data_IF_588086678384
#
_entry.id   IF_588086678384
#
_cell.length_a   1.000
_cell.length_b   1.000
_cell.length_c   1.000
_cell.angle_alpha   90.00
_cell.angle_beta   90.00
_cell.angle_gamma   90.00
#
_symmetry.space_group_name_H-M   'P 1'
#
loop_
_entity.id
_entity.type
_entity.pdbx_description
1 polymer ?
#
# COMPACT_ATOMS: atom_id res chain seq x y z
N UNK A 1 25.09 2.30 -12.34
CA UNK A 1 24.25 3.17 -12.38
C UNK A 1 23.48 3.21 -11.36
N UNK A 2 22.93 4.16 -10.67
CA UNK A 2 21.29 3.91 -9.88
C UNK A 2 20.56 4.69 -11.04
N UNK A 3 19.70 3.84 -11.24
CA UNK A 3 18.43 3.46 -12.45
C UNK A 3 17.73 4.89 -11.71
N UNK A 4 17.36 5.87 -12.53
CA UNK A 4 16.56 6.90 -12.23
C UNK A 4 14.95 5.65 -11.60
N UNK A 5 14.62 6.70 -10.26
CA UNK A 5 13.50 5.40 -9.83
C UNK A 5 12.06 6.14 -10.15
N UNK A 6 11.72 5.22 -10.90
CA UNK A 6 10.45 5.77 -11.55
C UNK A 6 9.15 6.40 -10.72
N UNK A 7 9.01 7.63 -11.06
CA UNK A 7 8.06 8.18 -10.33
C UNK A 7 6.82 8.22 -11.51
N UNK A 8 5.61 9.07 -10.38
CA UNK A 8 4.84 8.42 -11.21
C UNK A 8 3.41 7.69 -11.17
N UNK A 9 2.40 7.59 -11.42
CA UNK A 9 1.40 6.30 -11.15
C UNK A 9 1.69 4.93 -11.32
N UNK A 10 1.43 4.23 -10.30
CA UNK A 10 1.32 2.60 -10.41
C UNK A 10 0.79 2.22 -11.82
N UNK A 11 1.41 1.25 -12.72
CA UNK A 11 0.96 0.51 -13.84
C UNK A 11 0.37 -0.66 -13.28
N UNK A 12 -0.67 -1.26 -14.19
CA UNK A 12 -1.52 -2.89 -13.91
C UNK A 12 -0.28 -3.82 -13.62
N UNK A 13 0.68 -3.83 -14.39
CA UNK A 13 2.01 -4.94 -14.17
C UNK A 13 3.09 -4.40 -13.30
N UNK A 14 3.07 -2.94 -12.89
CA UNK A 14 3.84 -2.95 -11.53
C UNK A 14 2.57 -3.81 -10.11
N UNK A 15 1.62 -3.19 -10.30
CA UNK A 15 0.32 -4.06 -8.87
C UNK A 15 0.93 -5.53 -9.13
N UNK A 16 0.73 -6.06 -10.34
CA UNK A 16 0.61 -7.76 -10.55
C UNK A 16 1.93 -8.53 -9.84
N UNK A 17 3.03 -7.48 -10.31
CA UNK A 17 4.69 -7.43 -9.91
C UNK A 17 4.59 -7.85 -8.46
N UNK A 18 4.14 -7.01 -7.65
CA UNK A 18 4.00 -6.16 -6.23
C UNK A 18 3.25 -7.21 -5.70
N UNK A 19 1.98 -7.42 -6.24
CA UNK A 19 0.98 -8.47 -5.27
C UNK A 19 1.19 -10.41 -5.40
N UNK A 20 2.09 -10.29 -6.69
CA UNK A 20 2.55 -11.67 -6.89
C UNK A 20 3.86 -12.43 -5.82
N UNK A 21 4.76 -10.68 -5.79
CA UNK A 21 5.91 -11.37 -4.77
C UNK A 21 5.63 -11.29 -3.10
N UNK A 22 4.26 -10.16 -3.03
CA UNK A 22 3.49 -10.57 -1.76
C UNK A 22 3.23 -12.40 -1.35
N UNK A 23 2.14 -12.66 -1.94
CA UNK A 23 1.73 -14.12 -2.16
C UNK A 23 2.98 -14.68 -1.75
N UNK A 24 4.03 -14.67 -2.56
CA UNK A 24 4.84 -15.90 -2.39
C UNK A 24 5.98 -15.70 -1.41
N UNK A 25 6.13 -14.21 -0.88
CA UNK A 25 7.36 -14.21 0.21
C UNK A 25 6.35 -13.62 1.12
N UNK A 26 5.36 -13.03 1.38
CA UNK A 26 4.97 -12.18 2.81
C UNK A 26 5.12 -10.68 2.89
N UNK A 27 4.30 -9.97 3.31
CA UNK A 27 4.24 -8.78 3.77
C UNK A 27 5.62 -7.81 4.59
N UNK A 28 6.04 -7.20 3.64
CA UNK A 28 7.50 -6.06 4.69
C UNK A 28 8.68 -6.29 4.36
N UNK A 29 9.64 -6.03 4.52
CA UNK A 29 10.84 -5.65 4.26
C UNK A 29 11.27 -5.42 2.83
N UNK A 30 9.93 -3.68 2.65
CA UNK A 30 9.97 -3.25 1.31
C UNK A 30 11.03 -2.58 0.60
N UNK A 31 12.80 -2.42 0.94
CA UNK A 31 13.66 -2.07 0.49
C UNK A 31 14.13 -3.29 -0.95
N UNK A 32 13.80 -4.38 0.51
CA UNK A 32 14.49 -5.72 -0.34
C UNK A 32 13.44 -5.80 -1.31
N UNK A 33 12.38 -6.44 -0.89
CA UNK A 33 11.53 -6.40 -1.70
C UNK A 33 11.51 -5.57 -3.25
N UNK A 34 11.00 -4.45 -3.48
CA UNK A 34 11.27 -4.09 -4.50
C UNK A 34 12.50 -3.81 -5.40
N UNK A 35 13.96 -4.37 -4.82
CA UNK A 35 14.79 -5.13 -5.59
C UNK A 35 14.69 -5.89 -6.27
N UNK A 36 14.07 -7.04 -4.93
CA UNK A 36 14.16 -8.39 -5.58
C UNK A 36 12.83 -8.65 -6.30
N UNK A 37 11.96 -7.67 -6.24
CA UNK A 37 10.66 -8.28 -7.27
C UNK A 37 11.08 -7.42 -8.41
N UNK A 38 12.35 -6.49 -8.91
CA UNK A 38 12.67 -6.32 -10.10
C UNK A 38 11.79 -4.77 -10.12
N UNK A 39 11.22 -4.09 -9.02
CA UNK A 39 10.36 -3.02 -8.94
C UNK A 39 11.15 -1.70 -9.70
N UNK A 40 11.37 -0.73 -10.65
CA UNK A 40 11.82 0.54 -10.29
C UNK A 40 11.22 0.97 -9.32
N UNK A 41 11.11 1.06 -8.53
CA UNK A 41 10.29 1.67 -7.08
C UNK A 41 11.14 1.80 -6.17
N UNK A 42 10.69 2.82 -5.04
CA UNK A 42 11.39 2.70 -3.67
C UNK A 42 10.32 1.68 -2.97
N UNK A 43 11.17 1.10 -1.71
CA UNK A 43 10.76 0.43 -1.05
C UNK A 43 9.26 0.86 -0.25
N UNK A 44 9.54 2.12 0.25
CA UNK A 44 8.46 3.06 0.71
C UNK A 44 6.78 3.31 -0.05
N UNK A 45 7.52 3.48 -1.66
CA UNK A 45 6.51 3.60 -3.06
C UNK A 45 5.55 1.97 -2.42
N UNK A 46 6.44 1.06 -2.61
CA UNK A 46 5.67 -0.56 -2.43
C UNK A 46 4.91 -0.65 -1.07
N UNK A 47 5.25 -0.12 -0.16
CA UNK A 47 4.70 -0.15 1.33
C UNK A 47 3.24 0.62 0.65
N UNK A 48 3.48 1.83 0.20
CA UNK A 48 2.28 2.54 0.28
C UNK A 48 0.81 2.19 -0.76
N UNK A 49 1.45 1.54 -1.94
CA UNK A 49 0.54 0.66 -2.79
C UNK A 49 0.39 -0.27 -2.51
N UNK A 50 0.97 -1.43 -1.47
CA UNK A 50 0.18 -2.60 -0.90
C UNK A 50 -1.10 -1.72 -0.18
N UNK A 51 -0.66 -1.19 0.87
CA UNK A 51 -1.51 -1.15 2.15
C UNK A 51 -2.51 -0.06 1.81
N UNK A 52 -2.43 0.73 0.56
CA UNK A 52 -3.47 1.96 0.38
C UNK A 52 -4.16 1.48 -0.54
N UNK A 53 -4.36 0.65 -1.72
CA UNK A 53 -4.82 0.26 -3.08
C UNK A 53 -4.72 -1.50 -2.92
N UNK A 54 -3.48 -2.26 -2.49
CA UNK A 54 -3.36 -3.81 -3.13
C UNK A 54 -3.98 -4.97 -2.44
N UNK A 55 -4.12 -4.07 -1.08
CA UNK A 55 -4.33 -5.17 0.24
C UNK A 55 -5.23 -5.83 0.13
N UNK A 56 -6.14 -7.03 0.06
CA UNK A 56 -7.58 -7.75 0.13
C UNK A 56 -8.27 -6.90 1.01
N UNK A 57 -8.06 -6.93 2.29
CA UNK A 57 -8.92 -5.94 3.74
C UNK A 57 -9.27 -4.38 3.25
N UNK A 58 -8.27 -4.23 2.22
CA UNK A 58 -8.69 -2.52 2.09
C UNK A 58 -10.24 -2.13 1.03
N UNK A 59 -11.36 -1.54 2.15
CA UNK A 59 -12.83 -1.45 2.02
C UNK A 59 -12.61 -0.45 0.87
N UNK A 60 -13.67 -0.38 -0.37
CA UNK A 60 -13.68 0.71 -1.16
C UNK A 60 -14.79 0.83 -1.44
N UNK A 61 -15.12 2.34 -1.15
CA UNK A 61 -16.59 2.83 -1.62
C UNK A 61 -17.10 3.95 -0.36
N UNK A 62 -18.17 4.23 0.03
CA UNK A 62 -18.81 5.09 0.94
C UNK A 62 -18.63 4.62 2.41
N UNK A 63 -17.99 5.51 3.18
CA UNK A 63 -18.24 5.41 4.68
C UNK A 63 -19.63 5.11 4.98
N UNK A 64 -19.97 4.01 5.71
CA UNK A 64 -21.55 3.66 6.29
C UNK A 64 -21.73 4.91 7.58
N UNK A 65 -23.11 5.01 7.69
CA UNK A 65 -23.28 5.97 8.88
C UNK A 65 -22.80 5.61 10.43
N UNK A 66 -22.42 4.10 10.52
CA UNK A 66 -22.32 3.19 11.70
C UNK A 66 -20.65 3.95 11.71
N UNK A 67 -20.27 3.70 10.46
CA UNK A 67 -18.12 3.98 10.07
C UNK A 67 -18.50 5.66 10.41
N UNK A 68 -19.12 6.45 10.38
CA UNK A 68 -18.55 7.72 10.51
C UNK A 68 -18.72 7.92 12.26
N UNK A 69 -19.75 7.29 12.45
CA UNK A 69 -20.31 7.71 13.97
C UNK A 69 -19.37 6.73 14.50
N UNK A 70 -18.44 5.98 14.16
CA UNK A 70 -17.13 5.32 14.90
C UNK A 70 -16.07 6.29 15.26
N UNK A 71 -15.73 6.45 13.53
CA UNK A 71 -14.91 7.50 13.54
C UNK A 71 -14.88 8.77 14.16
N UNK A 72 -15.62 9.18 14.23
CA UNK A 72 -16.47 10.44 14.86
C UNK A 72 -15.57 10.19 16.65
N UNK A 73 -16.39 8.95 17.10
CA UNK A 73 -16.52 8.64 18.63
C UNK A 73 -14.49 8.12 19.04
N UNK A 74 -13.94 7.38 17.91
CA UNK A 74 -12.84 7.01 18.07
C UNK A 74 -11.76 8.38 18.14
N UNK A 75 -12.39 9.52 17.26
CA UNK A 75 -11.63 10.87 17.43
C UNK A 75 -11.84 11.57 18.66
N UNK A 76 -13.03 11.68 18.74
CA UNK A 76 -12.90 12.11 19.88
C UNK A 76 -12.61 11.82 21.34
N UNK A 77 -12.43 10.38 21.77
CA UNK A 77 -11.38 9.64 23.02
C UNK A 77 -9.77 9.62 22.53
N UNK A 78 -9.19 9.80 21.18
CA UNK A 78 -7.98 9.84 21.00
C UNK A 78 -7.06 10.88 20.12
N UNK A 79 -7.87 11.46 19.95
CA UNK A 79 -7.48 12.63 18.46
C UNK A 79 -6.82 11.90 17.36
N UNK A 80 -6.27 13.11 16.24
CA UNK A 80 -5.72 12.21 15.28
C UNK A 80 -4.58 11.54 15.46
N UNK A 81 -4.52 10.30 15.96
CA UNK A 81 -3.69 8.94 16.30
C UNK A 81 -4.10 7.75 15.70
#
# INVERSE_FOLDING_TARGET
MMEDLRRGPWTDEEDRILSSYIAKHGEGRWNSLARCAGLNRTGKSCRLRWLNYLRPDVRRGNISLEEQLLILELHSRWGNR
#
